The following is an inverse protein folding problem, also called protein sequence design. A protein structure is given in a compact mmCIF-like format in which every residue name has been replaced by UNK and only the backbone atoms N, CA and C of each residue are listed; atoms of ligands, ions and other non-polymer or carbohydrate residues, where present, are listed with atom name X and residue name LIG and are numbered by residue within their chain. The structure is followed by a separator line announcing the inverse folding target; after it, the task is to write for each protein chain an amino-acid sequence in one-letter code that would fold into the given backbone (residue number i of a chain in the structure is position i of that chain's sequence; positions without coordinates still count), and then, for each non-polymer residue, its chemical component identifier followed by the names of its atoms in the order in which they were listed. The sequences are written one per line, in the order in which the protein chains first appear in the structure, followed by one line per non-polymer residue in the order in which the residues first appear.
data_IF_608742506774
#
_entry.id   IF_608742506774
#
_cell.length_a   1.000
_cell.length_b   1.000
_cell.length_c   1.000
_cell.angle_alpha   90.00
_cell.angle_beta   90.00
_cell.angle_gamma   90.00
#
_symmetry.space_group_name_H-M   'P 1'
#
loop_
_entity.id
_entity.type
_entity.pdbx_description
1 polymer ?
#
# COMPACT_ATOMS: atom_id res chain seq x y z
N UNK A 1 11.10 -9.26 1.82
CA UNK A 1 12.29 -9.31 1.42
C UNK A 1 10.98 -9.99 0.02
N UNK A 2 11.76 -9.22 -0.99
CA UNK A 2 11.05 -9.65 -2.71
C UNK A 2 11.66 -10.84 -3.03
N UNK A 3 11.12 -11.92 -3.05
CA UNK A 3 11.05 -13.33 -3.74
C UNK A 3 10.55 -13.20 -4.71
N UNK A 4 11.21 -13.88 -6.20
CA UNK A 4 11.34 -14.44 -7.69
C UNK A 4 10.57 -15.63 -6.98
N UNK A 5 9.42 -15.92 -7.77
CA UNK A 5 8.89 -17.11 -8.23
C UNK A 5 9.07 -17.73 -9.20
N UNK A 6 9.18 -19.32 -9.90
CA UNK A 6 9.66 -19.34 -10.91
C UNK A 6 8.32 -19.09 -12.22
N UNK A 7 9.09 -18.69 -12.95
CA UNK A 7 8.23 -17.78 -14.03
C UNK A 7 8.35 -16.28 -14.60
N UNK A 8 9.10 -15.95 -13.53
CA UNK A 8 9.57 -14.28 -13.69
C UNK A 8 8.74 -13.53 -12.66
N UNK A 9 7.74 -13.93 -12.26
CA UNK A 9 6.82 -13.09 -11.31
C UNK A 9 7.60 -13.06 -10.10
N UNK A 10 7.34 -11.90 -9.65
CA UNK A 10 8.09 -11.10 -8.26
C UNK A 10 7.13 -10.97 -7.57
N UNK A 11 7.31 -11.35 -6.39
CA UNK A 11 6.61 -10.97 -4.68
C UNK A 11 7.19 -10.27 -3.85
N UNK A 12 6.45 -9.00 -3.66
CA UNK A 12 7.26 -8.57 -2.23
C UNK A 12 6.17 -9.02 -0.96
N UNK A 13 7.03 -10.09 0.05
CA UNK A 13 5.87 -10.75 1.15
C UNK A 13 5.83 -10.14 2.26
N UNK A 14 4.69 -9.34 2.80
CA UNK A 14 5.45 -9.10 4.46
C UNK A 14 3.93 -9.58 5.19
N UNK A 15 4.91 -10.42 6.03
CA UNK A 15 3.92 -11.50 7.20
C UNK A 15 4.12 -10.34 8.57
N UNK A 16 3.17 -10.20 8.92
CA UNK A 16 3.11 -9.70 10.28
C UNK A 16 1.99 -10.90 10.89
N UNK A 17 2.26 -10.63 12.79
CA UNK A 17 1.96 -11.70 13.45
C UNK A 17 0.80 -11.09 14.80
N UNK A 18 1.56 -9.83 15.15
CA UNK A 18 1.18 -8.98 15.88
C UNK A 18 -0.67 -8.49 15.42
N UNK A 19 -1.68 -9.06 16.82
CA UNK A 19 -2.67 -8.94 16.34
C UNK A 19 -3.37 -7.44 16.94
N UNK A 20 -2.51 -6.17 17.17
CA UNK A 20 -2.54 -5.39 17.53
C UNK A 20 -2.11 -4.40 16.28
N UNK A 21 -0.77 -4.99 15.25
CA UNK A 21 -0.13 -3.80 14.94
C UNK A 21 1.20 -4.30 14.19
N UNK A 22 1.33 -4.18 12.91
CA UNK A 22 2.65 -4.40 12.26
C UNK A 22 3.09 -3.66 11.74
N UNK A 23 4.42 -3.18 11.56
CA UNK A 23 5.25 -2.35 11.14
C UNK A 23 6.54 -2.44 9.59
N UNK A 24 6.23 -2.49 8.94
CA UNK A 24 7.39 -2.80 8.18
C UNK A 24 7.82 -1.30 7.44
N UNK A 25 9.29 -1.61 7.10
CA UNK A 25 9.63 -0.44 5.86
C UNK A 25 10.07 -1.40 4.82
N UNK A 26 10.09 -0.37 3.74
CA UNK A 26 10.00 -1.08 2.27
C UNK A 26 10.60 0.28 1.36
N UNK A 27 11.62 0.27 0.91
CA UNK A 27 12.05 1.13 -0.31
C UNK A 27 11.28 1.18 -1.58
N UNK A 28 10.77 2.39 -1.90
CA UNK A 28 9.78 2.50 -2.77
C UNK A 28 10.38 1.78 -4.29
N UNK A 29 11.68 1.51 -4.58
CA UNK A 29 12.62 0.63 -5.51
C UNK A 29 11.97 -0.57 -4.89
N UNK A 30 11.73 -0.95 -4.32
CA UNK A 30 11.11 -2.72 -4.08
C UNK A 30 9.93 -3.33 -4.66
N UNK A 31 9.28 -1.30 -4.58
CA UNK A 31 7.70 -1.50 -5.26
C UNK A 31 8.08 -2.06 -6.79
N UNK A 32 9.13 -0.96 -7.52
CA UNK A 32 9.14 -0.98 -8.83
C UNK A 32 9.15 -2.13 -9.40
N UNK A 33 8.76 -3.12 -10.28
CA UNK A 33 8.63 -3.69 -11.16
C UNK A 33 8.38 -5.46 -10.68
N UNK A 34 7.75 -4.93 -9.29
CA UNK A 34 7.08 -6.26 -8.51
C UNK A 34 5.73 -6.41 -9.39
N UNK A 35 5.52 -7.90 -9.66
CA UNK A 35 4.10 -8.53 -10.20
C UNK A 35 2.52 -8.63 -8.63
N UNK A 36 3.34 -9.09 -7.83
CA UNK A 36 2.28 -8.71 -6.33
C UNK A 36 2.88 -7.97 -4.79
N UNK A 37 2.17 -7.15 -4.53
CA UNK A 37 2.71 -7.05 -2.85
C UNK A 37 1.81 -8.23 -2.14
N UNK A 38 1.95 -8.81 -1.44
CA UNK A 38 1.34 -9.69 -0.39
C UNK A 38 1.63 -9.63 0.96
N UNK A 39 0.14 -9.31 1.77
CA UNK A 39 0.51 -8.65 2.69
C UNK A 39 -0.44 -9.82 3.47
N UNK A 40 0.25 -10.17 4.44
CA UNK A 40 -0.30 -11.46 5.58
C UNK A 40 -0.70 -10.93 6.77
N UNK A 41 -1.91 -10.93 7.70
CA UNK A 41 -1.65 -10.51 8.80
C UNK A 41 -2.95 -10.68 9.42
N UNK A 42 -3.22 -10.58 10.74
CA UNK A 42 -4.30 -11.25 11.31
C UNK A 42 -5.59 -10.40 11.00
N UNK A 43 -6.76 -10.77 11.31
CA UNK A 43 -7.84 -9.93 11.62
C UNK A 43 -8.15 -9.21 12.16
N UNK A 44 -8.56 -7.38 12.15
CA UNK A 44 -8.47 -6.71 13.17
C UNK A 44 -7.23 -6.00 13.13
N UNK A 45 -6.08 -6.40 13.13
CA UNK A 45 -4.98 -5.63 13.18
C UNK A 45 -4.31 -4.40 11.95
N UNK A 46 -3.51 -3.72 12.59
CA UNK A 46 -2.96 -2.43 11.44
C UNK A 46 -1.70 -3.17 10.82
N UNK A 47 -1.82 -2.86 9.36
CA UNK A 47 -0.70 -3.07 8.94
C UNK A 47 -0.72 -1.38 8.42
N UNK A 48 1.26 -0.87 9.12
CA UNK A 48 1.80 -0.14 8.42
C UNK A 48 2.89 -0.20 7.62
N UNK A 49 2.46 0.27 6.21
CA UNK A 49 3.60 0.08 5.50
C UNK A 49 4.89 1.56 5.51
N UNK A 50 5.85 1.72 5.97
CA UNK A 50 6.21 3.40 5.90
C UNK A 50 7.45 2.78 4.18
N UNK A 51 7.05 3.62 3.57
CA UNK A 51 7.65 3.40 2.32
C UNK A 51 8.45 4.73 1.80
N UNK A 52 10.34 4.36 1.76
CA UNK A 52 11.03 5.48 1.72
C UNK A 52 11.44 5.83 -0.03
N UNK A 53 11.95 6.59 0.24
CA UNK A 53 12.35 7.54 -1.07
C UNK A 53 11.36 8.28 -2.14
N UNK A 54 12.45 9.51 -2.34
CA UNK A 54 11.41 10.57 -2.98
C UNK A 54 10.70 10.27 -4.26
N UNK A 55 10.20 9.71 -4.60
CA UNK A 55 9.59 8.85 -5.49
C UNK A 55 9.02 7.80 -5.23
N UNK A 56 7.94 7.22 -5.57
CA UNK A 56 7.26 5.81 -5.72
C UNK A 56 6.58 5.50 -6.92
N UNK A 57 6.50 4.22 -7.49
CA UNK A 57 5.81 4.24 -8.73
C UNK A 57 4.83 2.79 -8.53
N UNK A 58 4.11 2.14 -8.08
CA UNK A 58 2.63 1.30 -8.38
C UNK A 58 2.22 0.84 -9.73
N UNK A 59 2.84 -0.04 -10.53
CA UNK A 59 2.19 -0.16 -11.84
C UNK A 59 2.13 -1.31 -12.15
N UNK A 60 0.92 -1.79 -12.28
CA UNK A 60 0.83 -3.63 -13.18
C UNK A 60 1.49 -4.19 -12.03
N UNK A 61 0.97 -4.46 -10.94
CA UNK A 61 0.73 -5.00 -9.83
C UNK A 61 -0.46 -5.42 -9.00
N UNK A 62 -0.43 -6.63 -8.41
CA UNK A 62 -2.05 -7.02 -7.59
C UNK A 62 -1.02 -6.84 -6.29
N UNK A 63 -2.54 -6.67 -5.45
CA UNK A 63 -2.42 -6.71 -4.01
C UNK A 63 -3.05 -8.03 -3.21
N UNK A 64 -2.60 -9.06 -2.73
CA UNK A 64 -2.57 -9.83 -1.96
C UNK A 64 -3.11 -10.01 -0.70
N UNK A 65 -4.22 -9.75 0.08
CA UNK A 65 -4.23 -10.34 1.35
C UNK A 65 -4.61 -11.41 1.97
N UNK A 66 -3.89 -11.89 3.11
CA UNK A 66 -4.09 -13.14 4.01
C UNK A 66 -4.00 -13.05 5.10
N UNK A 67 -4.34 -14.13 6.14
CA UNK A 67 -4.56 -14.00 7.36
C UNK A 67 -5.47 -13.38 8.18
N UNK A 68 -6.42 -12.55 7.13
CA UNK A 68 -7.85 -12.85 7.56
C UNK A 68 -7.85 -10.24 7.42
N UNK A 69 -6.62 -10.26 7.47
CA UNK A 69 -6.62 -8.61 7.00
C UNK A 69 -7.60 -8.44 5.70
N UNK A 70 -8.12 -7.04 6.19
CA UNK A 70 -9.02 -6.07 4.97
C UNK A 70 -8.32 -4.57 4.15
N UNK A 71 -9.03 -4.04 3.64
CA UNK A 71 -8.01 -2.71 3.36
C UNK A 71 -8.57 -1.65 4.23
N UNK A 72 -9.55 -1.68 5.12
CA UNK A 72 -9.63 -0.94 6.19
C UNK A 72 -8.82 -1.01 7.05
N UNK A 73 -7.51 -1.68 7.18
CA UNK A 73 -6.35 -2.13 8.35
C UNK A 73 -5.03 -2.40 7.87
N UNK A 74 -5.14 -1.29 6.36
CA UNK A 74 -3.80 -1.27 5.77
C UNK A 74 -3.37 0.41 5.75
N UNK A 75 -1.98 0.74 6.35
CA UNK A 75 -1.77 2.39 5.86
C UNK A 75 -0.54 2.00 4.98
N UNK A 76 -0.57 2.35 3.78
CA UNK A 76 0.46 2.73 3.17
C UNK A 76 1.35 4.30 3.23
N UNK A 77 2.28 4.58 4.15
CA UNK A 77 2.61 5.94 4.46
C UNK A 77 3.90 6.09 3.81
N UNK A 78 3.74 6.46 3.05
CA UNK A 78 5.04 7.40 1.92
C UNK A 78 5.42 8.28 2.98
N UNK A 79 6.80 8.49 3.32
CA UNK A 79 7.00 8.82 4.52
C UNK A 79 7.92 9.84 4.01
N UNK A 80 8.84 9.56 2.45
CA UNK A 80 9.20 11.02 2.02
C UNK A 80 8.88 11.48 0.69
N UNK A 81 8.14 10.84 0.25
CA UNK A 81 8.03 10.84 -1.33
C UNK A 81 7.08 11.75 -1.67
N UNK A 82 7.58 13.02 -2.72
CA UNK A 82 7.36 13.71 -3.39
C UNK A 82 6.47 13.64 -4.67
N UNK A 83 6.57 13.00 -5.39
CA UNK A 83 5.70 12.14 -6.06
C UNK A 83 5.44 10.67 -5.99
N UNK A 84 4.31 10.76 -6.50
CA UNK A 84 3.90 8.65 -6.41
C UNK A 84 2.92 8.80 -7.84
N UNK A 85 3.29 7.87 -8.17
CA UNK A 85 2.86 7.11 -9.42
C UNK A 85 2.05 5.88 -9.26
N UNK A 86 0.61 6.05 -9.87
CA UNK A 86 0.15 4.47 -10.17
C UNK A 86 -0.54 4.53 -10.99
N UNK A 87 -0.44 3.12 -11.82
CA UNK A 87 -1.30 3.16 -12.75
C UNK A 87 -1.15 1.31 -13.04
N UNK A 88 -3.02 0.93 -13.16
CA UNK A 88 -2.98 -0.52 -13.50
C UNK A 88 -3.11 -1.34 -12.38
N UNK A 89 -3.84 -0.72 -11.49
CA UNK A 89 -3.14 -1.46 -10.05
C UNK A 89 -5.22 -1.37 -9.45
N UNK A 90 -5.69 -2.31 -8.71
CA UNK A 90 -6.48 -1.87 -7.46
C UNK A 90 -5.60 -1.78 -5.94
N UNK A 91 -5.67 -0.63 -5.75
CA UNK A 91 -5.21 -0.24 -4.36
C UNK A 91 -5.81 -0.04 -2.66
N UNK A 92 -5.62 -1.83 -2.38
CA UNK A 92 -6.38 -1.98 -1.16
C UNK A 92 -5.69 -1.56 0.19
N UNK A 93 -6.64 0.10 0.55
CA UNK A 93 -5.69 0.31 1.74
C UNK A 93 -5.82 2.09 1.82
N UNK A 94 -5.53 2.58 2.95
CA UNK A 94 -5.25 3.91 2.82
C UNK A 94 -3.74 4.56 2.43
N UNK A 95 -3.54 4.96 2.02
CA UNK A 95 -2.44 6.30 1.65
C UNK A 95 -2.55 7.27 2.48
N UNK A 96 -1.32 7.48 2.68
CA UNK A 96 -0.70 9.14 3.24
C UNK A 96 0.50 8.96 2.93
N UNK A 97 0.77 10.23 2.00
CA UNK A 97 1.54 10.78 1.12
C UNK A 97 1.99 12.19 1.12
N UNK A 98 2.21 12.92 2.61
CA UNK A 98 2.00 14.46 2.75
C UNK A 98 2.56 14.90 2.27
N UNK A 99 3.67 14.60 1.62
CA UNK A 99 4.61 15.81 0.41
C UNK A 99 4.29 15.51 -0.69
N UNK A 100 3.40 14.35 -1.52
CA UNK A 100 3.63 13.63 -3.05
C UNK A 100 2.39 14.58 -3.73
N UNK A 101 2.68 14.56 -4.52
CA UNK A 101 1.89 15.05 -6.13
C UNK A 101 1.17 13.67 -6.36
N UNK A 102 0.28 13.09 -6.33
CA UNK A 102 -0.03 11.82 -6.90
C UNK A 102 -0.82 11.85 -7.93
N UNK A 103 -0.04 11.01 -9.18
CA UNK A 103 -0.81 10.29 -10.51
C UNK A 103 -1.07 9.44 -10.70
N UNK A 104 -2.72 9.16 -10.55
CA UNK A 104 -3.53 8.09 -10.33
C UNK A 104 -4.12 7.28 -11.58
N UNK A 105 -3.62 6.70 -12.86
CA UNK A 105 -4.44 6.25 -14.10
C UNK A 105 -4.75 4.79 -14.01
N UNK A 106 -6.13 4.69 -14.75
CA UNK A 106 -6.46 3.25 -15.33
C UNK A 106 -6.12 1.90 -13.89
N UNK A 107 -6.86 2.56 -12.78
CA UNK A 107 -7.10 1.52 -11.84
C UNK A 107 -8.16 2.17 -10.71
N UNK A 108 -8.56 1.72 -9.56
CA UNK A 108 -9.06 2.20 -8.62
C UNK A 108 -7.92 2.17 -7.04
N UNK A 109 -8.66 2.95 -6.18
CA UNK A 109 -8.48 2.91 -4.69
C UNK A 109 -9.77 2.32 -4.10
N UNK A 110 -9.28 1.34 -3.13
CA UNK A 110 -10.50 0.55 -1.87
C UNK A 110 -10.23 1.66 -0.58
N UNK A 111 -10.52 2.56 0.03
CA UNK A 111 -9.68 3.41 1.00
C UNK A 111 -9.71 4.96 1.12
N UNK A 112 -8.57 5.33 1.06
CA UNK A 112 -8.44 6.72 0.85
C UNK A 112 -7.12 7.30 0.73
N UNK A 113 -6.86 8.62 0.42
CA UNK A 113 -5.67 9.64 -0.56
C UNK A 113 -5.38 10.40 0.34
N UNK A 114 -4.42 10.40 1.22
CA UNK A 114 -4.50 11.92 2.18
C UNK A 114 -2.86 12.38 1.47
N UNK A 115 -2.86 13.35 0.34
CA UNK A 115 -1.66 14.02 -0.49
C UNK A 115 -1.54 15.38 -1.10
N UNK A 116 -0.73 15.88 -0.91
CA UNK A 116 -1.03 17.44 -1.29
C UNK A 116 -2.09 17.42 -2.97
N UNK A 117 -1.54 16.45 -3.44
CA UNK A 117 -2.53 16.77 -4.90
C UNK A 117 -2.77 15.41 -4.98
N UNK A 118 -3.94 15.07 -5.88
CA UNK A 118 -4.25 14.17 -6.63
C UNK A 118 -5.04 14.09 -8.43
N UNK A 119 -4.30 13.77 -9.06
CA UNK A 119 -4.65 13.38 -10.61
C UNK A 119 -4.84 12.48 -11.40
N UNK A 120 -5.79 12.41 -12.37
CA UNK A 120 -5.59 11.40 -13.24
C UNK A 120 -7.01 10.80 -13.38
N UNK A 121 -7.39 9.25 -13.96
CA UNK A 121 -8.32 8.48 -14.40
C UNK A 121 -8.56 7.59 -13.51
N UNK A 122 -8.45 7.37 -12.25
CA UNK A 122 -8.62 6.39 -11.35
C UNK A 122 -9.85 6.29 -10.59
N UNK A 123 -11.01 5.28 -10.09
CA UNK A 123 -12.30 5.22 -9.38
C UNK A 123 -11.62 4.99 -7.92
N UNK A 124 -12.52 5.69 -7.46
CA UNK A 124 -12.66 5.81 -5.82
C UNK A 124 -13.48 5.01 -5.12
N UNK A 125 -13.37 4.31 -4.40
CA UNK A 125 -14.35 3.75 -3.35
C UNK A 125 -13.79 3.91 -2.11
N UNK A 126 -14.29 5.03 -1.19
CA UNK A 126 -14.19 5.62 -0.13
C UNK A 126 -14.45 4.09 1.29
N UNK A 127 -13.47 3.58 1.57
CA UNK A 127 -13.91 3.11 2.70
C UNK A 127 -12.46 3.32 3.93
N UNK A 128 -12.52 4.04 5.03
CA UNK A 128 -12.02 4.61 5.56
C UNK A 128 -10.85 3.48 6.07
N UNK A 129 -10.20 3.57 6.93
CA UNK A 129 -9.24 3.06 7.74
C UNK A 129 -9.49 3.18 8.92
N UNK A 130 -10.00 2.02 9.34
CA UNK A 130 -10.25 1.38 10.72
C UNK A 130 -10.18 2.44 11.75
N UNK A 131 -10.97 3.25 12.57
CA UNK A 131 -10.93 3.79 13.68
C UNK A 131 -9.85 2.78 14.78
N UNK A 132 -8.62 3.52 15.67
CA UNK A 132 -8.41 3.18 16.42
C UNK A 132 -8.11 3.86 18.00
N UNK A 133 -8.69 3.22 18.87
CA UNK A 133 -7.79 3.95 20.24
C UNK A 133 -6.27 3.64 20.10
N UNK A 134 -5.99 4.90 20.17
CA UNK A 134 -4.57 5.11 20.41
C UNK A 134 -3.88 5.15 21.83
N UNK A 135 -5.05 4.89 22.57
CA UNK A 135 -4.37 4.11 23.92
C UNK A 135 -5.31 3.33 24.67
N UNK A 136 -4.83 2.43 25.50
CA UNK A 136 -6.13 2.00 26.25
C UNK A 136 -6.32 2.42 27.31
#
# INVERSE_FOLDING_TARGET
MATRAPGGFVVLALKGTNTRMNVFEVNASDLAGINQLSINAPAGSLVVINIRGASATLSNLGIAMGGGINQKGILYNFVDATTLQASSIGLWGTVLAPYARVTFNNGAWDGGIYAVSMTGTAEGHLNVLRDRAACP
#
